data_IF_076220227399
#
_entry.id   IF_076220227399
#
_cell.length_a   1.000
_cell.length_b   1.000
_cell.length_c   1.000
_cell.angle_alpha   90.00
_cell.angle_beta   90.00
_cell.angle_gamma   90.00
#
_symmetry.space_group_name_H-M   'P 1'
#
loop_
_entity.id
_entity.type
_entity.pdbx_description
1 polymer ?
#
# COMPACT_ATOMS: atom_id res chain seq x y z
N UNK A 1 -25.41 -22.20 46.71
CA UNK A 1 -25.03 -20.57 46.45
C UNK A 1 -22.98 -20.89 45.77
N UNK A 2 -22.50 -21.17 46.42
CA UNK A 2 -21.00 -21.12 46.21
C UNK A 2 -20.56 -21.80 45.03
N UNK A 3 -21.29 -22.88 44.30
CA UNK A 3 -21.32 -23.17 43.26
C UNK A 3 -21.33 -22.33 41.71
N UNK A 4 -22.23 -21.22 41.92
CA UNK A 4 -22.48 -21.06 41.15
C UNK A 4 -22.10 -19.40 40.89
N UNK A 5 -21.23 -19.16 42.29
CA UNK A 5 -19.96 -18.31 42.33
C UNK A 5 -18.95 -18.40 41.53
N UNK A 6 -18.69 -20.10 41.45
CA UNK A 6 -16.76 -20.56 41.19
C UNK A 6 -17.14 -20.99 39.53
N UNK A 7 -18.37 -21.33 39.26
CA UNK A 7 -19.06 -20.79 38.15
C UNK A 7 -18.62 -20.04 36.84
N UNK A 8 -19.50 -19.19 37.31
CA UNK A 8 -19.44 -17.38 37.14
C UNK A 8 -18.20 -16.51 36.90
N UNK A 9 -17.04 -17.09 37.79
CA UNK A 9 -15.83 -16.58 38.31
C UNK A 9 -14.81 -17.23 37.24
N UNK A 10 -15.44 -18.40 36.94
CA UNK A 10 -14.53 -19.24 36.09
C UNK A 10 -14.79 -18.64 34.38
N UNK A 11 -16.48 -19.18 34.16
CA UNK A 11 -16.51 -18.44 32.91
C UNK A 11 -16.11 -16.96 32.77
N UNK A 12 -16.31 -16.10 33.55
CA UNK A 12 -15.31 -14.75 33.39
C UNK A 12 -14.05 -14.66 32.55
N UNK A 13 -12.87 -15.37 33.74
CA UNK A 13 -11.79 -15.63 33.39
C UNK A 13 -12.13 -16.83 32.07
N UNK A 14 -12.24 -17.51 31.52
CA UNK A 14 -12.02 -17.71 30.20
C UNK A 14 -12.54 -16.76 29.08
N UNK A 15 -13.45 -16.11 28.92
CA UNK A 15 -13.61 -14.93 28.29
C UNK A 15 -12.91 -13.57 28.65
N UNK A 16 -12.26 -13.57 29.58
CA UNK A 16 -11.19 -12.73 29.31
C UNK A 16 -10.09 -13.08 29.22
N UNK A 17 -9.61 -14.41 29.09
CA UNK A 17 -8.41 -14.60 28.02
C UNK A 17 -8.44 -15.01 26.99
N UNK A 18 -9.83 -15.87 26.56
CA UNK A 18 -10.46 -15.57 24.49
C UNK A 18 -10.09 -14.14 24.26
N UNK A 19 -10.37 -13.11 25.09
CA UNK A 19 -10.58 -11.54 24.23
C UNK A 19 -9.16 -10.90 23.89
N UNK A 20 -8.50 -11.64 25.03
CA UNK A 20 -6.78 -11.28 25.37
C UNK A 20 -5.89 -11.68 23.75
N UNK A 21 -6.22 -13.19 23.97
CA UNK A 21 -5.73 -13.79 22.94
C UNK A 21 -6.75 -13.19 21.29
N UNK A 22 -7.54 -12.61 21.04
CA UNK A 22 -7.96 -11.91 19.99
C UNK A 22 -7.25 -10.70 19.96
N UNK A 23 -6.87 -10.47 20.25
CA UNK A 23 -6.31 -8.68 20.69
C UNK A 23 -4.95 -9.16 20.16
N UNK A 24 -3.89 -10.09 20.74
CA UNK A 24 -2.63 -10.62 20.29
C UNK A 24 -2.30 -10.73 18.93
N UNK A 25 -3.50 -12.39 18.39
CA UNK A 25 -3.55 -12.38 17.26
C UNK A 25 -3.50 -11.52 15.89
N UNK A 26 -4.70 -10.45 16.54
CA UNK A 26 -4.76 -9.63 15.23
C UNK A 26 -3.64 -8.44 15.63
N UNK A 27 -2.46 -7.91 16.51
CA UNK A 27 -1.28 -7.75 16.62
C UNK A 27 -0.03 -8.26 15.88
N UNK A 28 -0.19 -9.52 16.11
CA UNK A 28 0.67 -10.61 14.98
C UNK A 28 0.26 -10.26 13.57
N UNK A 29 -0.54 -10.18 13.15
CA UNK A 29 -1.28 -10.15 11.43
C UNK A 29 -0.43 -9.05 11.47
N UNK A 30 -0.90 -7.71 12.00
CA UNK A 30 -0.79 -6.71 11.74
C UNK A 30 0.51 -6.47 11.65
N UNK A 31 1.57 -6.80 12.60
CA UNK A 31 3.01 -6.93 12.40
C UNK A 31 3.42 -7.50 11.40
N UNK A 32 3.07 -8.69 11.02
CA UNK A 32 3.33 -9.19 9.88
C UNK A 32 3.44 -8.81 8.50
N UNK A 33 2.11 -8.16 8.07
CA UNK A 33 1.69 -7.40 7.38
C UNK A 33 2.42 -6.22 6.74
N UNK A 34 3.08 -5.14 8.28
CA UNK A 34 3.74 -4.30 7.65
C UNK A 34 5.22 -4.77 7.36
N UNK A 35 5.93 -5.49 8.04
CA UNK A 35 7.14 -6.02 7.61
C UNK A 35 7.37 -6.80 6.38
N UNK A 36 6.41 -6.99 5.26
CA UNK A 36 6.26 -7.46 4.04
C UNK A 36 5.99 -6.71 3.20
N UNK A 37 6.12 -5.39 3.56
CA UNK A 37 5.18 -3.87 2.38
C UNK A 37 6.46 -3.05 2.84
N UNK A 38 7.93 -3.42 2.70
CA UNK A 38 8.57 -2.42 2.14
C UNK A 38 9.51 -3.02 0.58
N UNK A 39 8.46 -2.72 -0.05
CA UNK A 39 9.44 -2.17 -1.48
C UNK A 39 9.96 -1.18 -1.83
N UNK A 40 11.43 -1.97 -1.63
CA UNK A 40 12.16 -1.16 -2.86
C UNK A 40 12.02 -0.69 -3.67
N UNK A 41 12.21 0.16 -4.69
CA UNK A 41 12.13 0.48 -5.53
C UNK A 41 13.18 0.21 -6.66
N UNK A 42 12.91 -0.98 -7.24
CA UNK A 42 13.21 -1.88 -8.18
C UNK A 42 13.48 -0.91 -9.69
N UNK A 43 14.17 0.22 -9.84
CA UNK A 43 14.31 0.90 -11.50
C UNK A 43 14.49 -0.13 -12.82
N UNK A 44 13.22 -0.57 -13.77
CA UNK A 44 13.61 -1.34 -14.59
C UNK A 44 13.74 -0.22 -15.92
N UNK A 45 14.27 0.26 -16.60
CA UNK A 45 14.32 1.33 -17.84
C UNK A 45 14.85 0.15 -18.85
N UNK A 46 13.25 0.58 -19.37
CA UNK A 46 13.06 0.05 -20.85
C UNK A 46 11.97 0.96 -21.17
N UNK A 47 12.80 1.07 -22.63
CA UNK A 47 12.49 2.38 -23.75
C UNK A 47 11.01 2.88 -24.12
N UNK A 48 10.47 3.70 -24.02
CA UNK A 48 9.60 4.54 -23.84
C UNK A 48 10.03 6.04 -23.40
N UNK A 49 9.40 6.93 -24.03
CA UNK A 49 9.39 8.66 -23.96
C UNK A 49 9.64 9.11 -22.60
N UNK A 50 10.06 8.13 -21.36
CA UNK A 50 10.22 8.40 -20.45
C UNK A 50 11.69 7.75 -19.95
N UNK A 51 12.01 8.13 -19.09
CA UNK A 51 13.98 7.74 -18.49
C UNK A 51 14.00 6.60 -17.51
N UNK A 52 12.77 6.83 -16.98
CA UNK A 52 12.72 5.27 -15.80
C UNK A 52 11.04 4.99 -15.87
N UNK A 53 11.03 3.53 -15.52
CA UNK A 53 9.30 3.19 -14.98
C UNK A 53 9.48 2.50 -14.32
N UNK A 54 8.79 2.69 -12.90
CA UNK A 54 8.82 2.12 -11.66
C UNK A 54 7.51 1.68 -11.46
N UNK A 55 8.00 0.12 -10.99
CA UNK A 55 6.72 -0.49 -10.22
C UNK A 55 6.40 -0.31 -8.58
N UNK A 56 5.82 0.41 -8.40
CA UNK A 56 5.15 0.72 -6.77
C UNK A 56 4.41 0.19 -6.47
N UNK A 57 3.84 -0.22 -4.76
CA UNK A 57 2.98 -0.86 -4.49
C UNK A 57 2.25 0.58 -3.42
N UNK A 58 1.11 0.71 -3.28
CA UNK A 58 0.55 1.67 -2.52
C UNK A 58 -0.67 1.58 -2.31
N UNK A 59 -1.20 1.90 -1.19
CA UNK A 59 -3.05 2.23 -0.68
C UNK A 59 -3.63 0.34 -1.12
N UNK A 60 -2.75 -0.39 -0.70
CA UNK A 60 -3.50 -2.17 -1.35
C UNK A 60 -3.47 -2.28 -2.64
N UNK A 61 -2.75 -1.25 -3.66
CA UNK A 61 -2.70 -1.67 -5.21
C UNK A 61 -1.09 -1.73 -5.54
N UNK A 62 -1.04 -2.40 -6.88
CA UNK A 62 0.18 -1.88 -8.12
C UNK A 62 -0.58 -0.92 -8.14
N UNK A 63 1.23 -0.26 -8.64
CA UNK A 63 1.18 1.43 -9.98
C UNK A 63 2.05 1.19 -10.96
N UNK A 64 1.88 1.86 -11.86
CA UNK A 64 2.98 1.85 -12.51
C UNK A 64 3.57 3.53 -12.38
N UNK A 65 4.74 4.00 -12.04
CA UNK A 65 4.82 5.20 -12.32
C UNK A 65 6.11 5.46 -13.33
N UNK A 66 5.45 6.20 -14.28
CA UNK A 66 6.95 6.67 -15.29
C UNK A 66 7.28 8.25 -14.90
N UNK A 67 8.55 8.19 -15.09
CA UNK A 67 9.53 9.50 -14.43
C UNK A 67 10.23 9.77 -15.09
N UNK A 68 10.76 11.29 -15.19
CA UNK A 68 11.78 11.75 -15.95
C UNK A 68 12.69 12.13 -14.92
N UNK A 69 14.28 11.77 -15.48
CA UNK A 69 15.30 12.03 -14.44
C UNK A 69 15.86 13.70 -14.66
N UNK A 70 15.79 13.93 -13.89
CA UNK A 70 16.12 15.51 -13.96
C UNK A 70 17.73 15.78 -13.68
N UNK A 71 18.35 15.19 -12.85
CA UNK A 71 19.48 15.09 -12.21
C UNK A 71 19.96 13.79 -11.90
N UNK A 72 21.19 13.46 -12.56
CA UNK A 72 21.81 12.22 -12.24
C UNK A 72 23.29 12.42 -11.43
N UNK A 73 23.82 11.81 -10.51
CA UNK A 73 25.22 12.09 -9.90
C UNK A 73 26.23 11.99 -11.01
N UNK A 74 26.62 12.86 -11.06
CA UNK A 74 28.63 12.82 -12.22
C UNK A 74 29.08 11.92 -12.03
N UNK A 75 29.33 11.26 -10.53
CA UNK A 75 30.01 10.40 -10.27
C UNK A 75 29.33 8.86 -10.15
N UNK A 76 28.53 8.47 -10.24
CA UNK A 76 27.53 7.09 -10.36
C UNK A 76 26.55 7.20 -11.34
N UNK A 77 26.06 8.22 -11.98
CA UNK A 77 24.92 8.11 -13.17
C UNK A 77 24.12 7.74 -12.10
N UNK A 78 23.88 7.86 -11.14
CA UNK A 78 22.59 7.37 -9.99
C UNK A 78 21.70 8.49 -10.71
N UNK A 79 20.04 8.47 -10.56
CA UNK A 79 18.96 9.38 -10.63
C UNK A 79 18.99 9.86 -9.12
N UNK A 80 19.39 11.26 -9.53
CA UNK A 80 19.42 12.04 -7.59
C UNK A 80 17.39 12.61 -7.70
N UNK A 81 17.75 13.10 -8.52
CA UNK A 81 16.02 13.97 -8.70
C UNK A 81 15.03 13.37 -9.99
N UNK A 82 14.03 13.16 -9.81
CA UNK A 82 13.04 12.74 -10.97
C UNK A 82 11.56 13.55 -10.92
N UNK A 83 11.21 13.78 -11.51
CA UNK A 83 9.67 14.22 -11.42
C UNK A 83 8.97 13.04 -12.18
N UNK A 84 7.68 12.86 -11.52
CA UNK A 84 6.41 11.33 -11.72
C UNK A 84 5.66 12.34 -13.16
N UNK A 85 6.22 12.17 -14.58
CA UNK A 85 4.98 12.60 -15.14
C UNK A 85 3.27 11.77 -15.20
N UNK A 86 3.59 10.49 -15.16
CA UNK A 86 2.75 9.30 -14.98
C UNK A 86 2.01 8.57 -14.10
N UNK A 87 1.25 8.27 -13.38
CA UNK A 87 1.02 7.02 -12.67
C UNK A 87 -0.21 6.63 -13.13
N UNK A 88 0.06 5.13 -13.85
CA UNK A 88 -1.19 4.07 -14.05
C UNK A 88 -1.54 2.85 -13.30
N UNK A 89 -2.38 2.83 -12.85
CA UNK A 89 -3.30 2.10 -12.11
C UNK A 89 -4.81 3.02 -11.56
N UNK A 90 -5.10 2.07 -10.76
CA UNK A 90 -4.68 0.75 -9.94
C UNK A 90 -4.62 -0.74 -10.46
N UNK A 91 -4.15 -0.99 -9.84
CA UNK A 91 -4.12 -2.56 -10.46
C UNK A 91 -4.09 -3.17 -9.22
N UNK A 92 -4.28 -4.55 -9.34
CA UNK A 92 -4.64 -5.72 -8.56
C UNK A 92 -3.41 -6.47 -7.98
N UNK A 93 -3.17 -6.52 -7.16
CA UNK A 93 -1.48 -6.70 -6.19
C UNK A 93 -1.82 -8.49 -6.88
N UNK A 94 -2.04 -9.41 -7.28
CA UNK A 94 -2.24 -10.61 -7.22
C UNK A 94 -2.19 -10.53 -9.25
N UNK A 95 -2.80 -10.12 -10.45
CA UNK A 95 -3.19 -10.52 -11.36
C UNK A 95 -2.47 -9.19 -12.02
N UNK A 96 -2.35 -8.07 -11.36
CA UNK A 96 -1.84 -6.67 -12.05
C UNK A 96 -2.59 -6.17 -13.21
N UNK A 97 -4.28 -6.55 -13.02
CA UNK A 97 -5.41 -6.21 -13.93
C UNK A 97 -5.61 -4.89 -13.23
N UNK A 98 -6.04 -3.77 -13.80
CA UNK A 98 -6.92 -2.57 -13.49
C UNK A 98 -7.94 -2.92 -12.84
N UNK A 99 -8.07 -2.12 -11.81
CA UNK A 99 -9.43 -2.22 -10.58
C UNK A 99 -10.45 -2.08 -11.44
N UNK A 100 -11.47 -2.46 -11.09
CA UNK A 100 -12.91 -1.89 -11.28
C UNK A 100 -13.07 -0.77 -10.46
N UNK A 101 -13.44 0.70 -10.87
CA UNK A 101 -13.87 1.85 -9.74
C UNK A 101 -15.41 2.15 -9.90
N UNK A 102 -16.23 1.51 -8.73
CA UNK A 102 -17.28 2.06 -8.81
C UNK A 102 -17.90 2.47 -7.34
N UNK A 103 -18.97 3.73 -7.06
CA UNK A 103 -19.00 4.34 -5.86
C UNK A 103 -19.77 3.32 -5.12
N UNK A 104 -19.61 3.86 -3.96
CA UNK A 104 -20.73 3.19 -2.69
C UNK A 104 -22.03 4.13 -2.64
N UNK A 105 -23.02 3.42 -1.57
CA UNK A 105 -24.07 4.47 -1.46
C UNK A 105 -23.86 5.55 -0.81
N UNK A 106 -22.88 4.58 0.31
CA UNK A 106 -21.87 5.97 1.49
C UNK A 106 -20.84 6.65 0.72
N UNK A 107 -20.78 6.87 -0.58
CA UNK A 107 -20.43 7.89 -0.97
C UNK A 107 -18.70 7.51 -1.27
N UNK A 108 -18.44 6.37 -0.91
CA UNK A 108 -16.85 5.71 -0.69
C UNK A 108 -16.90 5.05 -1.86
N UNK A 109 -15.19 5.11 -2.39
CA UNK A 109 -14.63 4.32 -4.32
C UNK A 109 -14.41 2.63 -3.90
N UNK A 110 -14.92 2.05 -4.34
CA UNK A 110 -15.15 0.39 -4.18
C UNK A 110 -14.05 0.11 -5.25
N UNK A 111 -13.17 -0.59 -4.96
CA UNK A 111 -12.10 -1.13 -6.07
C UNK A 111 -12.45 -2.37 -6.10
N UNK A 112 -12.48 -3.36 -7.43
CA UNK A 112 -12.85 -4.52 -7.44
C UNK A 112 -12.07 -5.71 -8.65
N UNK A 113 -11.58 -5.98 -8.14
CA UNK A 113 -10.90 -7.27 -9.34
C UNK A 113 -11.29 -7.96 -10.26
N UNK A 114 -11.55 -8.03 -11.24
CA UNK A 114 -12.14 -8.20 -12.29
C UNK A 114 -12.44 -9.94 -12.54
N UNK A 115 -10.89 -10.62 -12.19
CA UNK A 115 -10.62 -12.00 -12.18
C UNK A 115 -10.69 -12.29 -10.44
N UNK A 116 -9.73 -11.99 -9.53
CA UNK A 116 -9.72 -12.99 -8.03
C UNK A 116 -10.52 -13.12 -6.94
N UNK A 117 -11.08 -11.21 -7.40
CA UNK A 117 -12.25 -11.17 -6.69
C UNK A 117 -11.70 -10.29 -5.91
N UNK A 118 -10.69 -9.38 -5.48
CA UNK A 118 -10.23 -8.66 -4.51
C UNK A 118 -10.93 -7.41 -4.13
N UNK A 119 -11.67 -6.96 -3.78
CA UNK A 119 -11.81 -6.34 -3.03
C UNK A 119 -11.51 -5.04 -1.97
N UNK A 120 -11.37 -4.04 -2.60
CA UNK A 120 -10.73 -2.67 -1.56
C UNK A 120 -11.83 -1.65 -1.55
N UNK A 121 -12.45 -0.89 -0.42
CA UNK A 121 -12.81 0.55 -0.62
C UNK A 121 -12.86 1.74 0.25
N UNK A 122 -12.02 2.44 0.18
CA UNK A 122 -11.61 3.65 -0.15
C UNK A 122 -12.43 5.10 0.19
N UNK A 123 -11.96 5.89 1.21
CA UNK A 123 -12.70 7.10 0.92
C UNK A 123 -11.83 8.15 -0.49
N UNK A 124 -10.66 8.06 -1.03
CA UNK A 124 -10.03 8.82 -1.79
C UNK A 124 -10.63 7.76 -3.01
N UNK A 125 -10.68 9.24 -4.30
CA UNK A 125 -10.71 8.37 -5.46
C UNK A 125 -9.33 7.98 -6.45
N UNK A 126 -9.79 7.56 -7.41
CA UNK A 126 -8.12 7.07 -8.59
C UNK A 126 -7.67 8.12 -8.68
N UNK A 127 -7.73 9.49 -8.63
CA UNK A 127 -6.89 10.57 -9.01
C UNK A 127 -6.41 11.00 -7.88
N UNK A 128 -6.76 10.93 -6.93
CA UNK A 128 -6.14 11.55 -5.89
C UNK A 128 -4.88 10.18 -5.81
N UNK A 129 -5.06 9.18 -5.53
CA UNK A 129 -4.32 8.37 -5.19
C UNK A 129 -3.12 8.00 -6.20
N UNK A 130 -3.80 8.18 -7.43
CA UNK A 130 -2.10 8.42 -8.32
C UNK A 130 -1.30 9.30 -7.92
N UNK A 131 -1.92 10.99 -7.32
CA UNK A 131 -1.38 11.97 -7.11
C UNK A 131 -0.42 11.69 -5.86
N UNK A 132 -1.24 10.86 -4.89
CA UNK A 132 -0.25 10.09 -3.63
C UNK A 132 0.81 9.82 -3.81
N UNK A 133 0.69 8.76 -5.01
CA UNK A 133 1.66 8.07 -4.82
C UNK A 133 2.65 8.74 -5.78
N UNK A 134 2.67 9.48 -6.36
CA UNK A 134 3.03 10.17 -7.62
C UNK A 134 4.11 10.99 -6.40
N UNK A 135 3.40 12.02 -5.62
CA UNK A 135 4.21 12.65 -4.33
C UNK A 135 5.06 12.04 -3.48
N UNK A 136 4.95 10.85 -2.89
CA UNK A 136 5.36 9.96 -2.02
C UNK A 136 7.00 9.24 -3.35
N UNK A 137 6.44 9.21 -4.60
CA UNK A 137 7.67 8.75 -5.46
C UNK A 137 8.75 9.87 -5.33
N UNK A 138 8.26 10.80 -5.51
CA UNK A 138 9.21 12.48 -5.72
C UNK A 138 9.86 12.25 -4.77
N UNK A 139 9.03 13.11 -3.65
CA UNK A 139 9.42 12.88 -2.15
C UNK A 139 10.88 12.01 -1.58
N UNK A 140 10.76 10.55 -1.79
CA UNK A 140 11.63 10.04 -1.81
C UNK A 140 12.85 10.33 -2.46
N UNK A 141 13.08 10.76 -3.75
CA UNK A 141 14.24 11.24 -4.63
C UNK A 141 14.71 12.78 -4.04
N UNK A 142 13.66 13.75 -3.08
CA UNK A 142 14.27 14.69 -2.77
C UNK A 142 14.53 14.47 -1.60
N UNK A 143 14.45 13.76 -0.61
CA UNK A 143 15.03 13.39 0.51
C UNK A 143 16.50 12.68 0.51
N UNK A 144 16.81 12.30 -0.66
CA UNK A 144 17.99 11.67 -0.44
C UNK A 144 18.99 12.62 -1.20
N UNK A 145 18.84 14.08 -2.12
CA UNK A 145 19.63 14.83 -2.49
C UNK A 145 19.72 15.63 -1.35
N UNK A 146 18.57 15.80 -0.27
CA UNK A 146 19.00 16.65 0.76
C UNK A 146 20.09 16.24 1.88
N UNK A 147 20.32 14.84 2.00
CA UNK A 147 20.74 13.56 2.96
C UNK A 147 22.36 13.68 2.21
N UNK A 148 22.68 14.42 0.91
CA UNK A 148 24.13 13.87 0.73
C UNK A 148 24.62 15.78 0.95
#
# INVERSE_FOLDING_TARGET
EIWNIVANYTFLIYWIIALIILIITRRIIRGRLNKSQTPYPMVFSIGGSHDAEFNAEGHGFKWKAYADVKRRDRSTNEPLDIQVDRVKGPYCMNDFREMKVSRTYWGRYKYKCPKCGYKRILLKNAWTLKCDIGDEIEAGYRDKVNTR
#
